data_IF_326120004925
#
_entry.id   IF_326120004925
#
_cell.length_a   1.000
_cell.length_b   1.000
_cell.length_c   1.000
_cell.angle_alpha   90.00
_cell.angle_beta   90.00
_cell.angle_gamma   90.00
#
_symmetry.space_group_name_H-M   'P 1'
#
loop_
_entity.id
_entity.type
_entity.pdbx_description
1 polymer ?
#
# COMPACT_ATOMS: atom_id res chain seq x y z
N UNK A 1 -17.14 17.45 -12.44
CA UNK A 1 -15.79 17.97 -13.20
C UNK A 1 -16.05 18.57 -14.14
N UNK A 2 -15.11 19.55 -14.85
CA UNK A 2 -14.79 20.05 -16.12
C UNK A 2 -13.32 20.15 -16.31
N UNK A 3 -12.87 19.77 -17.47
CA UNK A 3 -11.65 19.50 -17.54
C UNK A 3 -11.52 19.84 -19.27
N UNK A 4 -10.04 20.29 -19.68
CA UNK A 4 -9.56 20.52 -20.54
C UNK A 4 -8.98 19.60 -21.71
N UNK A 5 -9.77 18.76 -22.58
CA UNK A 5 -9.42 17.80 -23.60
C UNK A 5 -7.76 17.45 -24.05
N UNK A 6 -7.08 18.42 -24.05
CA UNK A 6 -5.51 18.15 -23.89
C UNK A 6 -5.20 18.31 -22.77
N UNK A 7 -5.60 18.20 -21.54
CA UNK A 7 -5.48 18.45 -20.40
C UNK A 7 -5.83 16.11 -19.67
N UNK A 8 -6.60 16.40 -20.22
CA UNK A 8 -7.60 14.80 -20.55
C UNK A 8 -6.68 13.30 -21.31
N UNK A 9 -6.35 13.76 -22.15
CA UNK A 9 -5.40 13.14 -23.42
C UNK A 9 -3.51 13.17 -22.52
N UNK A 10 -3.28 13.92 -22.40
CA UNK A 10 -1.99 14.02 -22.06
C UNK A 10 -1.81 13.29 -20.34
N UNK A 11 -2.60 12.91 -19.94
CA UNK A 11 -2.38 11.77 -18.32
C UNK A 11 -2.88 10.63 -19.00
N UNK A 12 -3.41 10.32 -20.14
CA UNK A 12 -4.11 8.91 -20.80
C UNK A 12 -5.27 8.82 -20.19
N UNK A 13 -6.12 9.32 -20.08
CA UNK A 13 -7.68 9.31 -19.31
C UNK A 13 -8.00 9.04 -18.16
N UNK A 14 -9.07 8.56 -18.50
CA UNK A 14 -9.51 7.32 -16.60
C UNK A 14 -9.16 6.09 -17.24
N UNK A 15 -9.32 5.22 -15.73
CA UNK A 15 -8.45 4.21 -15.69
C UNK A 15 -9.55 3.19 -15.76
N UNK A 16 -9.11 2.80 -16.71
CA UNK A 16 -10.34 1.35 -16.82
C UNK A 16 -10.42 0.24 -15.48
N UNK A 17 -9.36 0.09 -14.33
CA UNK A 17 -9.48 -0.59 -13.27
C UNK A 17 -10.34 0.14 -12.61
N UNK A 18 -10.84 1.03 -12.17
CA UNK A 18 -11.53 1.97 -11.41
C UNK A 18 -13.44 1.65 -12.21
N UNK A 19 -13.84 0.81 -11.40
CA UNK A 19 -15.07 0.32 -12.00
C UNK A 19 -16.38 0.74 -11.37
N UNK A 20 -16.01 1.16 -9.93
CA UNK A 20 -17.13 1.70 -8.98
C UNK A 20 -17.15 3.26 -8.28
N UNK A 21 -15.41 3.51 -7.73
CA UNK A 21 -15.16 5.23 -7.17
C UNK A 21 -13.76 5.33 -7.81
N UNK A 22 -13.32 6.61 -7.45
CA UNK A 22 -11.77 6.70 -7.25
C UNK A 22 -11.27 7.04 -8.76
N UNK A 23 -11.80 7.06 -9.71
CA UNK A 23 -11.74 7.29 -11.29
C UNK A 23 -11.22 8.97 -11.00
N UNK A 24 -12.35 9.30 -10.22
CA UNK A 24 -11.90 10.86 -10.42
C UNK A 24 -10.74 11.60 -9.62
N UNK A 25 -10.78 10.94 -8.28
CA UNK A 25 -9.45 10.83 -7.34
C UNK A 25 -8.00 10.61 -8.20
N UNK A 26 -8.02 9.52 -8.71
CA UNK A 26 -6.87 8.59 -10.08
C UNK A 26 -6.65 9.99 -10.33
N UNK A 27 -7.19 10.31 -11.63
CA UNK A 27 -7.14 11.52 -12.46
C UNK A 27 -7.24 12.16 -11.88
N UNK A 28 -7.12 13.06 -10.86
CA UNK A 28 -6.94 14.53 -10.29
C UNK A 28 -5.78 14.62 -9.90
N UNK A 29 -5.50 13.40 -8.98
CA UNK A 29 -3.37 13.33 -9.08
C UNK A 29 -2.89 12.85 -10.01
N UNK A 30 -3.23 12.55 -10.97
CA UNK A 30 -2.65 12.18 -12.45
C UNK A 30 -2.24 13.65 -12.82
N UNK A 31 -3.21 14.60 -13.01
CA UNK A 31 -3.06 15.58 -13.26
C UNK A 31 -2.05 16.69 -12.43
N UNK A 32 -2.41 16.94 -11.27
CA UNK A 32 -1.40 17.64 -10.22
C UNK A 32 0.25 16.23 -10.25
N UNK A 33 0.23 15.14 -10.62
CA UNK A 33 1.57 14.77 -10.48
C UNK A 33 2.67 15.12 -11.89
N UNK A 34 1.49 15.70 -13.28
CA UNK A 34 2.16 16.22 -13.89
C UNK A 34 2.28 17.63 -14.21
N UNK A 35 1.99 18.35 -12.58
CA UNK A 35 2.33 19.56 -12.91
C UNK A 35 1.39 20.85 -13.07
N UNK A 36 -0.28 20.20 -13.14
CA UNK A 36 -1.08 20.86 -13.52
C UNK A 36 -1.96 21.45 -12.74
N UNK A 37 -2.72 22.25 -12.47
CA UNK A 37 -3.62 23.11 -11.80
C UNK A 37 -4.84 22.64 -11.64
N UNK A 38 -5.40 22.19 -10.51
CA UNK A 38 -6.98 21.84 -10.26
C UNK A 38 -7.31 23.39 -9.72
N UNK A 39 -8.51 24.07 -10.09
CA UNK A 39 -9.07 24.89 -9.18
C UNK A 39 -10.66 24.64 -8.79
N UNK A 40 -10.74 25.30 -7.56
CA UNK A 40 -12.54 25.31 -7.02
C UNK A 40 -13.06 26.37 -7.96
N UNK A 41 -14.06 25.82 -8.68
CA UNK A 41 -15.05 27.30 -9.26
C UNK A 41 -16.45 27.02 -8.54
N UNK A 42 -16.85 28.37 -7.48
CA UNK A 42 -17.69 28.42 -6.58
C UNK A 42 -19.27 28.77 -7.16
N UNK A 43 -19.38 29.15 -8.57
CA UNK A 43 -20.42 29.46 -9.60
C UNK A 43 -20.60 27.95 -10.28
N UNK A 44 -19.80 26.92 -10.52
CA UNK A 44 -20.66 25.75 -11.32
C UNK A 44 -21.08 24.73 -9.94
N UNK A 45 -22.41 24.96 -10.00
CA UNK A 45 -23.48 24.44 -9.22
C UNK A 45 -23.92 22.82 -9.64
N UNK A 46 -24.02 22.20 -9.22
CA UNK A 46 -24.29 20.59 -9.33
C UNK A 46 -25.51 20.31 -8.44
N UNK A 47 -26.50 20.14 -9.02
CA UNK A 47 -28.03 19.43 -7.81
C UNK A 47 -27.94 17.70 -8.32
N UNK A 48 -27.27 17.21 -6.63
CA UNK A 48 -26.86 15.67 -6.83
C UNK A 48 -27.91 15.17 -6.07
N UNK A 49 -28.75 14.36 -6.37
CA UNK A 49 -29.61 13.68 -5.60
C UNK A 49 -28.90 12.15 -4.73
N UNK A 50 -28.80 12.73 -3.60
CA UNK A 50 -28.61 11.52 -2.81
C UNK A 50 -29.29 10.35 -2.55
N UNK A 51 -28.85 9.30 -1.68
CA UNK A 51 -28.91 7.81 -1.14
C UNK A 51 -29.92 8.03 0.05
N UNK A 52 -31.02 7.63 -0.75
CA UNK A 52 -32.06 7.85 0.47
C UNK A 52 -31.92 6.61 1.15
N UNK A 53 -31.35 5.55 1.23
CA UNK A 53 -31.56 4.07 2.20
C UNK A 53 -30.02 3.45 2.47
N UNK A 54 -29.93 3.10 3.53
CA UNK A 54 -29.52 2.75 4.41
C UNK A 54 -28.42 1.84 4.10
N UNK A 55 -28.97 0.54 2.96
CA UNK A 55 -28.02 -0.26 2.13
C UNK A 55 -27.27 0.42 1.12
N UNK A 56 -27.94 1.43 0.42
CA UNK A 56 -27.38 2.30 -0.58
C UNK A 56 -26.21 2.91 0.03
N UNK A 57 -26.25 3.44 0.35
CA UNK A 57 -25.36 4.49 1.93
C UNK A 57 -24.16 3.23 2.14
N UNK A 58 -24.64 2.26 2.76
CA UNK A 58 -23.99 0.89 3.15
C UNK A 58 -22.44 0.51 1.91
N UNK A 59 -23.46 0.37 1.00
CA UNK A 59 -23.03 0.14 -0.55
C UNK A 59 -21.63 1.10 -1.18
N UNK A 60 -22.06 2.17 -0.65
CA UNK A 60 -21.08 3.65 -1.40
C UNK A 60 -20.36 3.42 -0.40
N UNK A 61 -20.28 3.32 0.94
CA UNK A 61 -18.58 3.33 1.90
C UNK A 61 -17.95 2.22 1.44
N UNK A 62 -18.67 0.66 1.13
CA UNK A 62 -17.66 -0.18 0.44
C UNK A 62 -17.19 0.19 -1.10
N UNK A 63 -18.01 0.70 -1.77
CA UNK A 63 -16.71 1.32 -3.17
C UNK A 63 -16.24 2.59 -2.62
N UNK A 64 -16.17 3.14 -1.87
CA UNK A 64 -15.08 3.97 -1.43
C UNK A 64 -14.13 3.19 -1.00
N UNK A 65 -13.92 1.78 0.10
CA UNK A 65 -12.94 1.20 0.73
C UNK A 65 -12.25 0.62 -0.13
N UNK A 66 -13.18 0.01 -1.73
CA UNK A 66 -12.37 -0.44 -2.40
C UNK A 66 -11.39 0.41 -3.35
N UNK A 67 -12.49 1.12 -3.35
CA UNK A 67 -11.63 2.46 -4.19
C UNK A 67 -9.90 3.46 -3.36
N UNK A 68 -10.26 3.17 -2.31
CA UNK A 68 -8.78 3.72 -1.66
C UNK A 68 -8.11 2.60 -1.78
N UNK A 69 -8.14 1.40 -1.75
CA UNK A 69 -7.15 0.55 -1.40
C UNK A 69 -6.56 0.64 -2.84
N UNK A 70 -7.47 0.40 -3.99
CA UNK A 70 -6.88 0.70 -5.27
C UNK A 70 -5.77 1.84 -5.59
N UNK A 71 -6.02 3.08 -5.02
CA UNK A 71 -5.86 4.10 -5.21
C UNK A 71 -4.20 4.32 -4.30
N UNK A 72 -4.36 3.44 -3.58
CA UNK A 72 -2.93 3.41 -2.40
C UNK A 72 -2.06 2.76 -2.87
N UNK A 73 -2.45 1.87 -3.84
CA UNK A 73 -1.15 1.19 -4.59
C UNK A 73 -0.51 2.04 -6.05
N UNK A 74 -1.25 2.71 -6.66
CA UNK A 74 -0.52 3.54 -7.29
C UNK A 74 -0.06 5.04 -6.82
N UNK A 75 -0.84 5.04 -5.77
CA UNK A 75 -0.25 6.49 -5.29
C UNK A 75 -0.21 6.64 -3.71
N UNK A 76 0.80 5.77 -3.05
CA UNK A 76 1.21 5.94 -2.01
C UNK A 76 1.67 7.22 -1.36
N UNK A 77 1.78 7.97 -1.81
CA UNK A 77 2.26 9.32 -1.37
C UNK A 77 1.07 10.30 -0.31
N UNK A 78 -0.33 10.04 -1.12
CA UNK A 78 -1.06 10.32 -0.49
C UNK A 78 -2.02 9.72 0.67
N UNK A 79 -1.67 8.75 1.34
CA UNK A 79 -2.18 8.13 2.63
C UNK A 79 -1.30 7.92 3.64
N UNK A 80 -1.88 8.04 4.58
CA UNK A 80 -1.51 7.70 5.59
C UNK A 80 -0.93 5.94 5.78
N UNK A 81 -0.56 6.36 7.44
CA UNK A 81 -0.08 4.86 7.63
C UNK A 81 -1.35 3.66 7.84
N UNK A 82 -2.44 4.24 8.39
CA UNK A 82 -3.84 3.64 8.86
C UNK A 82 -4.23 2.91 7.01
N UNK A 83 -3.48 3.19 6.02
CA UNK A 83 -4.04 3.39 5.16
C UNK A 83 -5.61 4.22 4.06
N UNK A 84 -5.30 5.60 5.17
CA UNK A 84 -6.60 6.44 5.17
C UNK A 84 -5.93 7.79 3.96
N UNK A 85 -6.77 8.26 2.99
CA UNK A 85 -6.49 8.65 2.15
C UNK A 85 -5.97 10.28 3.34
N UNK A 86 -4.73 10.92 2.71
CA UNK A 86 -4.40 12.27 3.10
C UNK A 86 -5.05 13.80 2.39
N UNK A 87 -5.75 14.04 2.69
CA UNK A 87 -6.16 15.34 1.70
C UNK A 87 -5.70 17.10 2.15
N UNK A 88 -5.12 17.44 1.60
CA UNK A 88 -4.54 18.81 1.17
C UNK A 88 -5.56 19.56 1.30
N UNK A 89 -5.82 19.65 2.87
CA UNK A 89 -7.18 20.28 3.30
C UNK A 89 -8.22 20.18 4.08
N UNK A 90 -9.88 20.27 3.86
CA UNK A 90 -10.84 19.60 4.97
C UNK A 90 -12.12 19.68 3.97
N UNK A 91 -12.42 18.09 4.70
CA UNK A 91 -13.88 17.80 3.24
C UNK A 91 -14.70 18.44 4.27
N UNK A 92 -15.78 19.28 3.49
CA UNK A 92 -16.86 19.94 4.08
C UNK A 92 -17.78 19.24 4.71
N UNK A 93 -18.54 19.62 6.00
CA UNK A 93 -19.13 18.87 6.66
C UNK A 93 -19.19 17.60 7.52
N UNK A 94 -18.01 17.29 7.96
CA UNK A 94 -17.81 16.34 8.92
C UNK A 94 -17.83 16.75 10.41
N UNK A 95 -18.37 15.89 11.23
CA UNK A 95 -18.74 16.37 12.68
C UNK A 95 -17.50 16.37 13.31
N UNK A 96 -17.16 17.61 13.86
CA UNK A 96 -15.74 17.69 14.72
C UNK A 96 -15.24 17.12 16.19
N UNK A 97 -15.11 15.80 16.43
CA UNK A 97 -14.82 15.58 17.78
C UNK A 97 -14.03 16.42 18.27
N UNK A 98 -13.59 17.38 17.70
CA UNK A 98 -12.45 18.21 17.86
C UNK A 98 -12.63 19.03 19.49
N UNK A 99 -14.10 19.54 20.03
CA UNK A 99 -14.16 19.63 21.06
C UNK A 99 -13.27 19.80 22.56
N UNK A 100 -13.25 18.58 22.58
CA UNK A 100 -12.16 17.86 23.64
C UNK A 100 -11.05 18.77 23.47
N UNK A 101 -10.49 19.07 22.48
CA UNK A 101 -9.03 18.93 22.22
C UNK A 101 -8.74 20.34 21.44
N UNK A 102 -9.40 20.92 20.30
CA UNK A 102 -9.44 22.13 19.57
C UNK A 102 -10.58 22.81 19.30
N UNK A 103 -10.26 24.05 19.40
CA UNK A 103 -11.37 24.74 19.26
C UNK A 103 -10.77 25.55 17.86
N UNK A 104 -11.52 26.10 16.88
CA UNK A 104 -11.49 26.73 15.67
C UNK A 104 -10.64 28.40 15.92
N UNK A 105 -9.34 28.27 15.75
CA UNK A 105 -8.90 30.11 16.15
C UNK A 105 -8.79 30.75 14.89
N UNK A 106 -9.40 32.17 15.10
CA UNK A 106 -9.32 33.31 14.10
C UNK A 106 -8.08 33.63 14.79
N UNK A 107 -7.26 34.02 13.08
CA UNK A 107 -5.96 34.65 13.57
C UNK A 107 -6.35 35.93 13.18
N UNK A 108 -5.78 37.00 14.53
CA UNK A 108 -6.22 38.68 14.63
C UNK A 108 -5.18 39.09 13.95
N UNK A 109 -4.04 38.72 13.60
CA UNK A 109 -2.45 39.58 13.62
C UNK A 109 -2.32 39.70 15.04
N UNK A 110 -1.07 40.83 15.18
CA UNK A 110 -0.57 41.52 16.01
C UNK A 110 -1.16 42.42 16.60
N UNK A 111 -1.50 42.55 17.70
CA UNK A 111 -2.80 43.37 18.33
C UNK A 111 -4.18 43.81 17.50
N UNK A 112 -4.43 42.54 16.67
CA UNK A 112 -5.59 42.48 15.53
C UNK A 112 -5.44 43.27 14.58
N UNK A 113 -4.67 43.71 14.06
CA UNK A 113 -3.88 44.20 12.82
C UNK A 113 -4.04 43.10 11.65
N UNK A 114 -4.93 42.23 11.38
CA UNK A 114 -4.54 41.14 10.19
C UNK A 114 -5.63 41.68 9.53
N UNK A 115 -5.41 42.34 8.27
CA UNK A 115 -6.41 42.36 7.02
C UNK A 115 -7.30 41.65 6.83
N UNK A 116 -7.36 40.37 7.01
CA UNK A 116 -7.82 38.92 6.69
C UNK A 116 -8.17 38.00 7.80
N UNK A 117 -9.86 38.13 8.34
CA UNK A 117 -10.24 36.94 9.14
C UNK A 117 -10.23 35.33 8.30
N UNK A 118 -8.99 34.90 7.89
CA UNK A 118 -9.60 33.82 7.75
C UNK A 118 -9.80 32.64 8.80
N UNK A 119 -10.86 31.79 8.82
CA UNK A 119 -10.84 30.82 9.56
C UNK A 119 -10.45 29.37 9.53
N UNK A 120 -9.42 29.40 10.08
CA UNK A 120 -8.32 28.26 9.95
C UNK A 120 -9.40 26.87 10.19
N UNK A 121 -9.72 25.91 9.78
CA UNK A 121 -10.96 24.52 9.69
C UNK A 121 -9.50 23.96 10.99
N UNK A 122 -10.17 23.91 12.10
CA UNK A 122 -9.11 22.57 12.51
C UNK A 122 -9.33 21.32 12.11
N UNK A 123 -7.71 20.53 11.64
CA UNK A 123 -7.70 19.50 11.08
C UNK A 123 -8.88 18.48 11.52
N UNK A 124 -8.69 17.36 11.01
CA UNK A 124 -9.91 16.29 11.23
C UNK A 124 -9.06 16.01 12.47
N UNK A 125 -9.87 15.13 13.76
CA UNK A 125 -9.27 14.22 14.71
C UNK A 125 -8.70 13.14 14.84
N UNK A 126 -7.25 12.98 14.49
CA UNK A 126 -6.48 12.30 14.14
C UNK A 126 -7.22 10.89 15.18
N UNK A 127 -7.34 11.14 16.62
CA UNK A 127 -7.87 10.57 17.22
C UNK A 127 -9.09 9.73 17.21
N UNK A 128 -10.48 10.66 16.47
CA UNK A 128 -11.33 9.90 15.75
C UNK A 128 -11.08 8.86 15.33
N UNK A 129 -10.50 9.24 13.99
CA UNK A 129 -10.15 8.58 13.25
C UNK A 129 -9.55 6.97 13.46
N UNK A 130 -8.56 7.04 14.54
CA UNK A 130 -8.16 6.15 14.77
C UNK A 130 -9.07 5.01 15.62
N UNK A 131 -10.14 5.79 16.95
CA UNK A 131 -10.80 5.06 17.81
C UNK A 131 -11.87 4.63 16.63
N UNK A 132 -12.37 4.85 15.62
CA UNK A 132 -13.49 4.51 14.45
C UNK A 132 -12.07 3.53 13.68
N UNK A 133 -11.44 3.60 13.40
CA UNK A 133 -11.01 2.52 12.79
C UNK A 133 -10.91 1.17 13.06
N UNK A 134 -10.47 0.16 11.45
CA UNK A 134 -11.19 -1.16 12.11
C UNK A 134 -10.06 -2.03 12.75
N UNK A 135 -9.04 -1.43 12.17
CA UNK A 135 -7.41 -1.87 13.51
C UNK A 135 -7.99 -1.38 14.96
N UNK A 136 -8.65 -0.78 15.43
CA UNK A 136 -8.97 -0.17 16.61
C UNK A 136 -9.94 -0.92 17.32
N UNK A 137 -11.26 -1.64 16.48
CA UNK A 137 -12.16 -2.32 16.14
C UNK A 137 -11.52 -3.82 16.23
N UNK A 138 -10.69 -4.71 15.90
CA UNK A 138 -10.32 -5.46 15.79
C UNK A 138 -9.33 -6.07 16.99
N UNK A 139 -8.61 -5.17 17.60
CA UNK A 139 -7.60 -4.93 18.92
C UNK A 139 -8.95 -5.08 19.68
N UNK A 140 -9.75 -4.63 19.82
CA UNK A 140 -11.16 -4.08 20.87
C UNK A 140 -11.53 -5.78 21.06
N UNK A 141 -12.22 -6.18 19.79
CA UNK A 141 -12.33 -7.90 20.00
C UNK A 141 -11.53 -8.96 20.20
N UNK A 142 -10.02 -8.47 19.99
CA UNK A 142 -8.87 -9.68 20.44
C UNK A 142 -8.72 -9.44 21.89
N UNK A 143 -8.86 -8.36 22.29
CA UNK A 143 -8.98 -8.41 24.05
C UNK A 143 -10.24 -8.41 24.73
N UNK A 144 -11.16 -8.77 23.93
CA UNK A 144 -12.51 -9.48 24.84
C UNK A 144 -12.42 -10.53 24.65
N UNK A 145 -11.70 -10.91 23.69
CA UNK A 145 -11.39 -12.63 24.01
C UNK A 145 -10.55 -13.08 24.65
N UNK A 146 -9.41 -12.30 24.73
CA UNK A 146 -8.44 -11.98 25.63
C UNK A 146 -8.78 -12.03 27.23
N UNK A 147 -9.67 -11.27 27.10
CA UNK A 147 -10.47 -10.54 28.79
C UNK A 147 -11.69 -11.82 29.15
N UNK A 148 -12.05 -12.68 28.54
CA UNK A 148 -12.51 -14.13 28.98
C UNK A 148 -11.35 -14.96 29.70
N UNK A 149 -10.38 -15.30 29.77
CA UNK A 149 -9.10 -15.62 29.90
C UNK A 149 -8.54 -14.83 30.92
N UNK A 150 -7.99 -14.07 31.12
CA UNK A 150 -7.40 -12.83 31.46
C UNK A 150 -8.55 -11.74 32.11
N UNK A 151 -9.00 -11.60 33.81
CA UNK A 151 -10.20 -11.11 33.98
C UNK A 151 -9.47 -9.73 34.23
N UNK A 152 -8.22 -9.56 34.70
CA UNK A 152 -7.65 -7.82 35.24
C UNK A 152 -7.69 -6.92 33.72
N UNK A 153 -7.30 -7.96 31.98
CA UNK A 153 -8.17 -6.99 31.02
C UNK A 153 -9.45 -6.94 30.53
N UNK A 154 -10.31 -7.05 31.11
CA UNK A 154 -11.74 -7.14 31.18
C UNK A 154 -12.19 -5.57 30.34
N UNK A 155 -11.80 -4.69 31.64
CA UNK A 155 -12.15 -3.41 31.65
C UNK A 155 -11.69 -2.36 30.83
N UNK A 156 -10.76 -3.01 29.54
CA UNK A 156 -9.51 -2.32 28.52
C UNK A 156 -10.61 -2.40 27.40
N UNK A 157 -10.82 -3.63 26.92
CA UNK A 157 -11.97 -3.63 25.82
C UNK A 157 -13.16 -2.79 25.76
N UNK A 158 -13.70 -2.61 27.48
CA UNK A 158 -14.84 -1.75 27.08
C UNK A 158 -15.19 -0.27 26.94
N UNK A 159 -13.52 0.28 27.83
CA UNK A 159 -12.94 1.56 27.14
C UNK A 159 -13.02 1.58 26.17
N UNK A 160 -12.41 1.01 25.14
CA UNK A 160 -12.07 1.01 24.12
C UNK A 160 -13.28 0.98 23.16
N UNK A 161 -14.29 0.56 23.68
CA UNK A 161 -15.28 0.58 22.70
C UNK A 161 -16.17 1.97 23.18
N UNK A 162 -16.33 2.17 24.45
CA UNK A 162 -16.72 3.37 24.59
C UNK A 162 -15.98 4.24 24.33
N UNK A 163 -14.71 4.64 23.88
CA UNK A 163 -13.96 5.47 22.98
C UNK A 163 -14.71 5.56 21.55
N UNK A 164 -14.66 4.36 20.69
CA UNK A 164 -15.55 4.35 19.32
C UNK A 164 -17.07 4.88 19.55
N UNK A 165 -17.97 4.58 20.69
CA UNK A 165 -19.31 5.18 20.65
C UNK A 165 -19.09 6.70 21.37
N UNK A 166 -18.13 6.76 21.99
CA UNK A 166 -18.17 8.73 22.06
C UNK A 166 -18.06 9.09 21.21
N UNK A 167 -17.35 8.68 19.97
CA UNK A 167 -17.01 8.98 18.15
C UNK A 167 -18.25 9.25 17.51
N UNK A 168 -19.21 8.20 17.45
CA UNK A 168 -20.57 8.05 16.89
C UNK A 168 -21.62 9.39 17.91
N UNK A 169 -21.62 9.19 19.09
CA UNK A 169 -22.33 10.41 20.16
C UNK A 169 -22.11 11.03 19.49
N UNK A 170 -20.66 11.54 19.22
CA UNK A 170 -20.59 13.20 18.84
C UNK A 170 -21.26 13.68 17.46
N UNK A 171 -21.58 12.67 16.93
CA UNK A 171 -22.43 13.02 15.26
C UNK A 171 -23.32 13.16 15.64
N UNK A 172 -24.21 11.97 16.16
CA UNK A 172 -25.44 12.07 16.99
C UNK A 172 -25.69 13.59 17.31
N UNK A 173 -24.86 14.25 18.08
CA UNK A 173 -25.22 15.67 18.64
C UNK A 173 -24.98 17.13 18.08
N UNK A 174 -24.02 16.60 16.99
CA UNK A 174 -23.63 17.39 16.32
C UNK A 174 -24.42 17.71 14.58
N UNK A 175 -24.75 16.84 14.06
CA UNK A 175 -25.17 16.63 13.15
C UNK A 175 -26.15 18.09 12.90
N UNK A 176 -26.73 18.63 12.01
CA UNK A 176 -27.35 19.63 11.49
C UNK A 176 -28.60 18.45 10.78
N UNK A 177 -29.34 18.10 11.12
CA UNK A 177 -30.88 17.89 10.98
C UNK A 177 -31.91 18.79 10.75
N UNK A 178 -32.17 18.88 9.48
CA UNK A 178 -33.58 20.34 9.44
C UNK A 178 -35.09 19.45 10.30
N UNK A 179 -35.03 20.93 11.55
CA UNK A 179 -35.89 20.90 12.33
C UNK A 179 -36.87 19.90 12.24
N UNK A 180 -37.70 19.72 10.95
CA UNK A 180 -38.53 18.87 10.81
C UNK A 180 -38.76 17.28 11.11
N UNK A 181 -37.00 17.41 11.17
CA UNK A 181 -36.77 15.68 10.71
C UNK A 181 -35.96 15.68 12.33
N UNK A 182 -36.03 16.43 12.57
CA UNK A 182 -34.70 16.07 14.23
C UNK A 182 -35.95 15.62 15.10
N UNK A 183 -35.60 14.07 15.30
CA UNK A 183 -36.46 12.94 16.21
C UNK A 183 -35.23 12.53 16.42
N UNK A 184 -35.65 11.84 17.80
CA UNK A 184 -34.43 10.80 18.64
C UNK A 184 -34.06 9.79 17.62
N UNK A 185 -35.11 8.77 16.79
CA UNK A 185 -35.04 7.93 15.87
C UNK A 185 -33.89 8.33 14.50
N UNK A 186 -34.28 9.67 14.46
CA UNK A 186 -33.13 10.56 13.14
C UNK A 186 -31.56 10.29 13.94
N UNK A 187 -31.61 10.89 14.78
CA UNK A 187 -30.59 10.93 16.04
C UNK A 187 -29.90 9.68 15.85
N UNK A 188 -29.93 8.63 16.75
CA UNK A 188 -29.68 7.39 16.69
C UNK A 188 -29.47 6.85 15.19
N UNK A 189 -30.21 6.84 14.26
CA UNK A 189 -29.50 6.83 13.10
C UNK A 189 -28.57 7.34 12.46
N UNK A 190 -27.79 8.60 12.69
CA UNK A 190 -26.90 9.10 12.53
C UNK A 190 -25.82 8.82 13.18
N UNK A 191 -25.86 8.23 14.88
CA UNK A 191 -25.22 7.70 15.33
C UNK A 191 -24.78 6.41 14.77
N UNK A 192 -26.02 5.36 14.83
CA UNK A 192 -25.39 3.98 14.06
C UNK A 192 -24.58 4.44 12.45
N UNK A 193 -24.85 5.02 11.77
CA UNK A 193 -24.56 5.48 10.43
C UNK A 193 -22.88 5.72 10.55
N UNK A 194 -22.52 6.42 11.72
CA UNK A 194 -21.26 7.19 12.32
C UNK A 194 -20.42 6.10 12.77
N UNK A 195 -20.78 4.81 13.31
CA UNK A 195 -20.43 3.48 13.80
C UNK A 195 -20.17 2.27 12.84
N UNK A 196 -21.21 2.25 11.49
CA UNK A 196 -21.04 1.39 11.20
C UNK A 196 -20.15 1.73 9.52
N UNK A 197 -20.01 3.26 9.24
CA UNK A 197 -19.57 3.53 8.61
C UNK A 197 -18.07 3.15 7.86
N UNK A 198 -17.41 3.94 8.86
CA UNK A 198 -15.85 3.20 9.08
C UNK A 198 -15.48 1.87 9.13
N UNK A 199 -16.63 1.01 9.75
CA UNK A 199 -16.17 -0.38 9.73
C UNK A 199 -16.30 -1.35 8.25
N UNK A 200 -17.29 -0.70 7.55
CA UNK A 200 -17.61 -0.93 6.32
C UNK A 200 -16.84 -0.84 5.28
N UNK A 201 -16.40 0.72 5.13
CA UNK A 201 -15.28 1.03 4.35
C UNK A 201 -13.88 0.30 5.24
N UNK A 202 -13.57 0.24 6.19
CA UNK A 202 -12.62 -0.19 6.68
C UNK A 202 -12.45 -1.89 5.86
N UNK A 203 -13.34 -2.32 6.34
CA UNK A 203 -13.23 -3.77 5.61
C UNK A 203 -12.97 -4.20 4.71
N UNK A 204 -13.93 -3.70 3.90
CA UNK A 204 -13.66 -3.52 2.44
C UNK A 204 -12.07 -3.00 1.54
N UNK A 205 -12.06 -1.74 2.11
CA UNK A 205 -10.21 -1.38 1.81
C UNK A 205 -9.44 -2.43 2.56
N UNK A 206 -9.64 -3.34 3.35
CA UNK A 206 -8.76 -4.28 4.10
C UNK A 206 -9.04 -5.36 3.46
N UNK A 207 -9.70 -5.88 2.84
CA UNK A 207 -9.99 -7.02 2.13
C UNK A 207 -9.71 -6.90 0.78
N UNK A 208 -10.16 -5.77 0.07
CA UNK A 208 -9.39 -5.64 -1.14
C UNK A 208 -7.95 -5.61 -1.28
N UNK A 209 -7.50 -5.09 -0.34
CA UNK A 209 -6.26 -4.50 0.17
C UNK A 209 -5.25 -5.79 0.22
N UNK A 210 -5.87 -6.87 0.56
CA UNK A 210 -5.49 -8.26 0.67
C UNK A 210 -5.72 -9.32 0.03
N UNK A 211 -7.02 -8.86 -1.01
CA UNK A 211 -7.09 -9.72 -2.51
C UNK A 211 -5.89 -8.94 -3.28
N UNK A 212 -5.65 -7.64 -3.77
CA UNK A 212 -4.94 -7.61 -4.43
C UNK A 212 -3.52 -7.39 -4.26
N UNK A 213 -3.05 -7.32 -2.91
CA UNK A 213 -1.36 -7.65 -2.70
C UNK A 213 -1.12 -8.69 -2.99
N UNK A 214 -2.16 -9.82 -3.48
CA UNK A 214 -1.24 -11.20 -3.51
C UNK A 214 -0.65 -11.35 -5.10
N UNK A 215 0.58 -11.81 -5.10
CA UNK A 215 1.41 -12.18 -6.65
C UNK A 215 0.92 -13.25 -6.66
N UNK A 216 0.29 -13.76 -7.97
CA UNK A 216 -0.47 -14.85 -8.21
C UNK A 216 0.58 -16.40 -7.86
N UNK A 217 0.66 -17.01 -7.20
CA UNK A 217 0.86 -18.20 -7.11
C UNK A 217 1.94 -19.27 -8.47
N UNK A 218 2.02 -18.88 -9.35
CA UNK A 218 2.63 -19.22 -10.67
C UNK A 218 3.46 -17.96 -10.88
N UNK A 219 3.72 -17.21 -10.75
CA UNK A 219 4.59 -15.44 -10.86
C UNK A 219 5.31 -15.97 -10.01
N UNK A 220 4.99 -16.51 -8.53
CA UNK A 220 6.24 -17.05 -7.47
C UNK A 220 6.77 -18.07 -7.58
N UNK A 221 6.25 -19.16 -8.46
CA UNK A 221 6.63 -20.32 -8.84
C UNK A 221 7.24 -20.65 -10.24
N UNK A 222 7.18 -19.44 -10.84
CA UNK A 222 7.51 -19.33 -12.15
C UNK A 222 9.99 -19.55 -11.29
N UNK A 223 10.53 -19.91 -12.82
CA UNK A 223 12.29 -19.26 -12.06
C UNK A 223 12.67 -18.65 -13.50
N UNK A 224 13.65 -17.75 -13.20
CA UNK A 224 14.32 -17.04 -13.94
C UNK A 224 15.28 -18.22 -14.89
N UNK A 225 15.11 -17.96 -16.35
CA UNK A 225 16.33 -18.54 -17.44
C UNK A 225 17.37 -17.66 -16.94
N UNK A 226 18.07 -17.79 -15.91
CA UNK A 226 19.60 -17.13 -16.50
C UNK A 226 20.43 -17.48 -17.27
N UNK A 227 21.41 -17.08 -18.29
CA UNK A 227 22.02 -17.69 -19.37
C UNK A 227 22.86 -18.64 -18.85
N UNK A 228 23.64 -17.96 -17.48
CA UNK A 228 24.56 -19.04 -16.91
C UNK A 228 24.02 -19.10 -15.27
N UNK A 229 23.51 -20.85 -15.25
CA UNK A 229 23.34 -21.11 -14.29
C UNK A 229 23.96 -21.66 -13.55
N UNK A 230 25.19 -20.79 -13.08
CA UNK A 230 26.18 -21.07 -11.63
C UNK A 230 25.37 -21.44 -11.16
N UNK A 231 25.14 -22.20 -9.87
CA UNK A 231 24.74 -22.13 -8.53
C UNK A 231 25.23 -21.05 -8.15
N UNK A 232 24.46 -20.15 -7.62
CA UNK A 232 24.99 -18.92 -6.85
C UNK A 232 24.63 -19.23 -5.43
N UNK A 233 25.88 -19.72 -5.01
CA UNK A 233 25.59 -19.98 -3.60
C UNK A 233 25.88 -18.51 -2.74
N UNK A 234 25.53 -17.53 -2.12
CA UNK A 234 25.61 -16.32 -2.00
C UNK A 234 24.25 -16.26 -0.89
N UNK A 235 24.32 -15.43 -0.14
CA UNK A 235 23.04 -15.08 1.08
C UNK A 235 21.91 -14.33 0.14
N UNK A 236 20.81 -14.94 0.30
CA UNK A 236 19.35 -14.52 -0.49
C UNK A 236 19.31 -12.69 0.18
N UNK A 237 20.13 -12.05 1.04
CA UNK A 237 19.61 -11.36 1.97
C UNK A 237 20.41 -10.09 1.01
N UNK A 238 21.44 -10.58 0.54
CA UNK A 238 22.24 -9.20 0.19
C UNK A 238 22.27 -9.87 -1.31
N UNK A 239 22.89 -8.77 -2.49
CA UNK A 239 23.29 -8.82 -3.29
C UNK A 239 24.22 -8.02 -3.97
N UNK A 240 25.24 -7.90 -4.79
CA UNK A 240 26.21 -6.65 -4.77
C UNK A 240 26.52 -7.24 -6.43
N UNK A 241 26.36 -5.82 -7.23
CA UNK A 241 26.96 -5.41 -8.55
C UNK A 241 27.31 -4.29 -8.73
N UNK A 242 28.49 -4.45 -9.76
CA UNK A 242 29.42 -3.74 -10.27
C UNK A 242 29.19 -3.37 -11.86
N UNK A 243 29.63 -1.67 -12.07
CA UNK A 243 29.56 -1.22 -13.24
C UNK A 243 30.39 -0.39 -13.02
N UNK A 244 31.21 -0.69 -14.59
CA UNK A 244 32.71 0.12 -14.64
C UNK A 244 31.58 0.97 -16.58
N UNK A 245 30.56 1.50 -16.64
CA UNK A 245 29.82 2.03 -17.38
C UNK A 245 28.86 2.85 -16.86
N UNK A 246 29.05 3.27 -15.52
CA UNK A 246 28.31 4.86 -14.80
C UNK A 246 26.74 4.38 -14.10
N UNK A 247 26.72 2.95 -15.11
CA UNK A 247 24.69 2.25 -14.32
C UNK A 247 24.91 2.25 -13.23
N UNK A 248 24.24 3.15 -12.51
CA UNK A 248 24.12 3.08 -10.82
C UNK A 248 22.35 3.06 -10.73
N UNK A 249 22.14 2.54 -9.34
CA UNK A 249 20.64 2.30 -8.97
C UNK A 249 19.76 2.31 -9.79
N UNK A 250 19.59 3.67 -10.53
CA UNK A 250 18.35 3.85 -11.28
C UNK A 250 18.13 2.93 -12.43
N UNK A 251 18.93 2.79 -12.91
CA UNK A 251 18.50 1.64 -14.26
C UNK A 251 18.48 0.48 -13.67
N UNK A 252 19.03 -0.03 -12.45
CA UNK A 252 18.62 -1.51 -12.04
C UNK A 252 17.21 -1.45 -11.67
N UNK A 253 16.97 -0.43 -10.64
CA UNK A 253 15.44 0.03 -9.94
C UNK A 253 14.55 -0.22 -11.48
N UNK A 254 15.06 0.70 -12.31
CA UNK A 254 14.11 0.58 -13.82
C UNK A 254 13.80 -0.83 -14.95
N UNK A 255 14.89 -1.54 -14.29
CA UNK A 255 14.88 -3.09 -14.87
C UNK A 255 13.96 -3.70 -14.16
N UNK A 256 14.09 -3.56 -12.46
CA UNK A 256 12.90 -4.01 -11.63
C UNK A 256 11.71 -4.22 -12.02
N UNK A 257 11.46 -2.72 -11.73
CA UNK A 257 10.14 -2.47 -12.30
C UNK A 257 9.09 -2.98 -13.86
N UNK A 258 9.97 -2.29 -15.01
CA UNK A 258 9.83 -3.78 -15.90
C UNK A 258 9.49 -5.18 -15.54
N UNK A 259 10.38 -5.80 -14.62
CA UNK A 259 10.52 -7.09 -14.69
C UNK A 259 8.73 -7.49 -13.82
N UNK A 260 8.92 -6.52 -12.75
CA UNK A 260 7.55 -6.94 -12.13
C UNK A 260 5.88 -6.67 -12.73
N UNK A 261 6.30 -5.98 -13.97
CA UNK A 261 4.80 -5.61 -14.34
C UNK A 261 4.79 -6.29 -15.40
N UNK A 262 6.06 -6.90 -16.25
CA UNK A 262 6.13 -8.18 -17.25
C UNK A 262 5.42 -9.17 -16.39
N UNK A 263 5.54 -9.68 -15.22
CA UNK A 263 5.26 -10.67 -14.94
C UNK A 263 4.29 -10.69 -13.92
N UNK A 264 3.62 -9.21 -13.62
CA UNK A 264 2.32 -8.92 -13.28
C UNK A 264 2.77 -9.37 -11.60
N UNK A 265 3.50 -8.95 -11.24
CA UNK A 265 3.76 -9.05 -9.37
C UNK A 265 3.17 -7.44 -8.93
N UNK A 266 2.91 -7.54 -7.49
CA UNK A 266 1.93 -7.25 -6.72
C UNK A 266 3.28 -6.13 -6.35
N UNK A 267 3.51 -4.81 -6.03
CA UNK A 267 4.56 -4.31 -5.37
C UNK A 267 3.99 -2.81 -4.92
N UNK A 268 4.53 -2.33 -3.95
CA UNK A 268 4.72 -0.83 -3.67
C UNK A 268 5.78 0.26 -4.06
N UNK A 269 5.55 1.03 -4.39
CA UNK A 269 7.13 2.32 -4.80
C UNK A 269 7.15 2.73 -3.43
N UNK A 270 8.37 3.37 -3.54
CA UNK A 270 8.90 4.59 -2.23
C UNK A 270 8.07 5.80 -2.56
N UNK A 271 7.66 6.67 -1.60
CA UNK A 271 6.44 7.74 -1.34
C UNK A 271 7.91 8.87 -1.01
N UNK A 272 9.29 8.17 -1.12
CA UNK A 272 10.42 9.44 -0.59
C UNK A 272 10.62 9.44 1.51
N UNK A 273 9.81 8.72 1.72
CA UNK A 273 9.87 8.57 3.09
C UNK A 273 10.32 7.68 3.87
N UNK A 274 9.92 6.16 3.03
CA UNK A 274 10.12 5.02 3.58
C UNK A 274 11.80 4.47 3.42
N UNK A 275 12.04 3.82 4.44
CA UNK A 275 13.08 3.49 4.48
C UNK A 275 13.76 2.50 3.44
N UNK A 276 12.86 1.52 2.62
CA UNK A 276 12.88 1.12 1.25
C UNK A 276 12.39 1.70 -0.09
N UNK A 277 13.03 1.14 -1.30
CA UNK A 277 12.61 1.98 -2.27
C UNK A 277 11.30 0.82 -2.84
N UNK A 278 11.70 -0.28 -2.84
CA UNK A 278 10.40 -1.02 -3.64
C UNK A 278 9.58 -2.39 -2.27
N UNK A 279 8.42 -2.25 -2.40
CA UNK A 279 7.80 -2.97 -1.52
C UNK A 279 7.08 -4.43 -2.69
N UNK A 280 7.91 -5.57 -2.73
CA UNK A 280 7.07 -6.26 -3.42
C UNK A 280 5.55 -7.40 -2.30
N UNK A 281 4.94 -7.50 -2.48
CA UNK A 281 3.90 -8.19 -2.15
C UNK A 281 4.13 -9.43 -2.61
N UNK A 282 4.46 -10.54 -1.79
CA UNK A 282 4.19 -12.01 -2.26
C UNK A 282 2.99 -12.49 -1.79
N UNK A 283 2.89 -13.42 -0.90
CA UNK A 283 1.68 -14.31 0.02
C UNK A 283 1.04 -13.87 0.94
N UNK A 284 0.34 -14.74 1.42
CA UNK A 284 -0.72 -13.76 2.87
C UNK A 284 0.48 -14.01 3.70
N UNK A 285 1.63 -14.32 3.63
CA UNK A 285 2.21 -14.46 4.92
C UNK A 285 3.42 -13.56 4.45
N UNK A 286 3.78 -12.86 3.76
CA UNK A 286 5.42 -12.51 3.51
C UNK A 286 5.05 -11.54 2.27
N UNK A 287 5.54 -10.47 2.70
CA UNK A 287 6.27 -9.30 1.58
C UNK A 287 7.70 -9.41 1.94
N UNK A 288 8.16 -8.64 0.54
CA UNK A 288 9.81 -8.36 0.62
C UNK A 288 9.77 -7.12 0.34
N UNK A 289 10.82 -6.32 1.73
CA UNK A 289 10.96 -4.57 1.05
C UNK A 289 12.62 -4.76 0.18
N UNK A 290 12.61 -4.27 -0.53
CA UNK A 290 14.16 -3.90 -1.08
C UNK A 290 14.45 -2.96 -0.62
N UNK A 291 15.79 -2.64 -0.66
CA UNK A 291 16.69 -2.08 -0.62
C UNK A 291 18.18 -1.57 -1.02
N UNK A 292 18.48 -0.41 -2.27
CA UNK A 292 19.97 -0.17 -3.06
C UNK A 292 20.46 1.06 -2.50
N UNK A 293 21.42 1.33 -2.57
CA UNK A 293 22.59 1.63 -2.32
C UNK A 293 23.75 1.60 -3.47
N UNK A 294 23.96 2.94 -3.80
CA UNK A 294 25.54 2.88 -5.08
C UNK A 294 26.83 3.51 -4.24
N UNK A 295 27.29 3.30 -4.66
CA UNK A 295 28.70 3.58 -4.29
C UNK A 295 29.63 4.19 -5.56
N UNK A 296 30.31 5.05 -5.72
CA UNK A 296 30.67 5.96 -6.93
C UNK A 296 32.03 5.64 -6.34
N UNK A 297 33.22 5.38 -7.57
CA UNK A 297 34.40 4.45 -7.16
C UNK A 297 35.25 5.55 -8.55
N UNK A 298 34.44 6.84 -8.79
CA UNK A 298 35.46 7.18 -10.11
C UNK A 298 35.31 6.88 -11.28
N UNK A 299 35.60 7.40 -12.10
CA UNK A 299 35.98 6.91 -13.89
C UNK A 299 34.87 6.42 -14.69
N UNK A 300 33.56 6.62 -14.38
CA UNK A 300 32.04 5.88 -14.43
C UNK A 300 31.90 4.33 -13.61
N UNK A 301 33.05 4.24 -12.83
CA UNK A 301 32.89 3.00 -11.89
C UNK A 301 31.63 2.78 -10.56
N UNK A 302 31.11 1.91 -10.61
CA UNK A 302 30.29 2.63 -9.73
C UNK A 302 29.60 0.77 -9.08
N UNK A 303 29.26 0.77 -7.85
CA UNK A 303 29.38 -0.42 -6.94
C UNK A 303 27.69 -0.39 -5.85
N UNK A 304 26.52 -1.07 -6.96
CA UNK A 304 25.31 -1.27 -6.19
C UNK A 304 25.15 -2.52 -5.51
N UNK A 305 24.29 -1.64 -4.26
CA UNK A 305 24.19 -3.26 -3.51
C UNK A 305 23.09 -3.46 -3.36
N UNK A 306 22.25 -4.60 -3.00
CA UNK A 306 20.73 -4.37 -2.89
C UNK A 306 20.25 -5.03 -1.75
N UNK A 307 19.96 -5.33 -0.97
CA UNK A 307 19.53 -5.92 0.60
C UNK A 307 17.74 -6.12 0.18
N UNK A 308 17.45 -7.34 0.44
CA UNK A 308 16.20 -8.27 0.96
C UNK A 308 16.11 -8.29 2.04
N UNK A 309 15.21 -8.12 2.67
CA UNK A 309 14.41 -8.15 3.88
C UNK A 309 12.80 -8.59 3.85
N UNK A 310 12.53 -9.69 4.60
CA UNK A 310 11.11 -10.51 4.75
C UNK A 310 10.56 -9.29 5.25
N UNK A 311 9.65 -9.12 5.43
CA UNK A 311 8.53 -8.45 6.23
C UNK A 311 7.34 -9.16 6.56
N UNK A 312 6.85 -9.51 7.90
CA UNK A 312 5.46 -9.92 8.31
C UNK A 312 4.50 -9.32 7.38
N UNK A 313 3.11 -9.62 6.80
CA UNK A 313 1.76 -9.09 6.53
C UNK A 313 1.50 -9.36 7.90
N UNK A 314 0.15 -8.26 8.09
CA UNK A 314 -0.37 -7.85 9.30
C UNK A 314 -1.82 -9.75 9.28
N UNK A 315 -1.28 -10.05 8.82
CA UNK A 315 -2.43 -11.51 8.58
C UNK A 315 -1.23 -12.34 9.94
N UNK A 316 -0.16 -12.60 8.70
CA UNK A 316 1.11 -13.59 9.77
C UNK A 316 1.16 -12.78 11.33
N UNK A 317 0.96 -11.42 11.45
CA UNK A 317 1.40 -11.10 12.98
C UNK A 317 -0.19 -11.31 14.15
N UNK A 318 -1.22 -11.21 13.35
CA UNK A 318 -2.97 -11.48 14.12
C UNK A 318 -2.85 -13.45 14.23
N UNK A 319 -2.67 -14.04 13.49
CA UNK A 319 -2.70 -15.38 13.29
C UNK A 319 -1.32 -16.11 14.78
N UNK A 320 0.04 -15.21 14.87
CA UNK A 320 0.72 -15.37 15.94
C UNK A 320 0.31 -15.03 16.91
N UNK A 321 -0.29 -14.02 17.15
CA UNK A 321 -0.55 -13.17 18.43
C UNK A 321 -1.83 -13.94 18.98
N UNK A 322 -2.69 -14.67 18.24
CA UNK A 322 -3.85 -15.65 18.47
C UNK A 322 -2.73 -16.88 19.09
N UNK A 323 -2.20 -17.50 18.04
CA UNK A 323 -1.63 -18.85 18.99
C UNK A 323 -0.73 -18.68 19.96
N UNK A 324 0.26 -17.48 20.11
CA UNK A 324 0.67 -17.83 21.57
C UNK A 324 -0.08 -17.00 22.50
N UNK A 325 -0.97 -15.99 22.39
CA UNK A 325 -2.37 -15.89 23.08
C UNK A 325 -2.63 -17.24 24.27
N UNK A 326 -2.88 -18.17 22.93
CA UNK A 326 -3.47 -19.74 23.19
C UNK A 326 -2.42 -20.10 24.43
N UNK A 327 -1.45 -20.71 23.97
CA UNK A 327 -0.15 -21.13 23.90
C UNK A 327 0.28 -20.42 25.59
N UNK A 328 0.13 -19.10 25.53
CA UNK A 328 0.28 -18.55 27.22
C UNK A 328 -0.45 -19.30 28.43
N UNK A 329 -1.96 -18.84 27.51
CA UNK A 329 -3.12 -19.04 28.63
C UNK A 329 -3.28 -20.51 29.21
N UNK A 330 -2.80 -21.67 28.08
CA UNK A 330 -2.51 -22.70 28.63
C UNK A 330 -1.68 -23.54 29.34
N UNK A 331 -0.50 -22.15 29.51
CA UNK A 331 0.37 -22.59 30.26
C UNK A 331 0.34 -22.07 31.67
N UNK A 332 -0.66 -21.20 31.80
CA UNK A 332 -0.73 -21.09 32.49
C UNK A 332 -1.93 -21.30 33.45
N UNK A 333 -3.09 -22.23 32.68
CA UNK A 333 -3.99 -22.62 33.56
C UNK A 333 -3.24 -24.28 33.90
N UNK A 334 -1.98 -24.91 33.59
CA UNK A 334 -1.42 -26.20 33.50
C UNK A 334 -0.55 -26.00 34.69
N UNK A 335 -0.39 -26.81 35.20
CA UNK A 335 0.51 -26.59 36.68
C UNK A 335 2.34 -27.37 36.13
N UNK A 336 2.02 -27.81 34.79
CA UNK A 336 3.23 -29.08 33.84
C UNK A 336 3.42 -27.82 32.60
N UNK A 337 4.61 -28.35 31.99
CA UNK A 337 4.88 -27.57 30.58
C UNK A 337 4.41 -28.59 29.65
N UNK A 338 3.56 -28.72 29.23
CA UNK A 338 3.31 -29.72 27.94
C UNK A 338 3.74 -28.91 26.69
N UNK A 339 5.00 -29.55 26.87
CA UNK A 339 5.77 -29.85 24.98
C UNK A 339 4.47 -30.34 23.92
N UNK A 340 3.84 -30.34 23.81
CA UNK A 340 3.17 -31.24 23.00
C UNK A 340 1.94 -30.08 21.86
N UNK A 341 1.87 -29.71 22.97
CA UNK A 341 1.10 -28.14 22.08
C UNK A 341 2.08 -27.40 21.94
N UNK A 342 3.32 -27.01 21.77
CA UNK A 342 4.42 -26.34 21.16
C UNK A 342 4.56 -26.78 19.74
N UNK A 343 4.33 -28.57 19.45
CA UNK A 343 4.68 -29.02 18.37
C UNK A 343 4.09 -28.45 16.72
N UNK A 344 2.36 -27.98 17.00
CA UNK A 344 1.85 -27.71 16.00
C UNK A 344 2.24 -26.32 15.31
N UNK A 345 2.64 -25.17 16.94
CA UNK A 345 2.93 -23.57 16.50
C UNK A 345 4.06 -24.24 15.61
N UNK A 346 5.37 -24.97 16.55
CA UNK A 346 6.84 -24.71 15.48
C UNK A 346 6.69 -25.41 14.28
N UNK A 347 6.16 -26.38 13.86
CA UNK A 347 5.28 -26.67 12.41
C UNK A 347 4.84 -25.90 12.18
N UNK A 348 3.92 -24.84 12.07
CA UNK A 348 3.36 -23.43 11.56
C UNK A 348 4.39 -22.67 11.50
N UNK A 349 5.60 -22.57 11.88
CA UNK A 349 6.83 -21.57 12.40
C UNK A 349 8.04 -22.06 10.91
N UNK A 350 7.78 -23.18 10.96
CA UNK A 350 8.84 -23.99 10.05
C UNK A 350 7.76 -23.87 8.68
N UNK A 351 6.58 -23.77 8.83
CA UNK A 351 5.96 -23.75 7.53
C UNK A 351 6.18 -21.88 7.19
N UNK A 352 6.32 -21.14 7.75
CA UNK A 352 6.32 -19.63 7.83
C UNK A 352 7.35 -19.51 7.27
N UNK A 353 8.43 -20.04 8.00
CA UNK A 353 10.16 -19.75 7.21
C UNK A 353 10.38 -20.30 6.04
N UNK A 354 9.97 -21.44 5.23
CA UNK A 354 9.94 -22.39 4.22
C UNK A 354 9.76 -21.53 3.32
N UNK A 355 8.20 -20.28 3.31
CA UNK A 355 7.38 -20.04 2.71
C UNK A 355 8.24 -18.44 2.11
N UNK A 356 8.77 -18.44 4.03
CA UNK A 356 9.61 -16.96 3.30
C UNK A 356 10.89 -17.04 2.33
N UNK A 357 11.29 -18.38 2.83
CA UNK A 357 12.89 -18.17 2.02
C UNK A 357 12.19 -18.58 0.54
N UNK A 358 11.18 -19.27 0.28
CA UNK A 358 11.11 -19.51 -1.27
C UNK A 358 10.50 -18.03 -1.99
N UNK A 359 9.88 -17.31 -1.72
CA UNK A 359 9.49 -15.92 -1.95
C UNK A 359 11.49 -14.88 -1.92
N UNK A 360 11.76 -15.25 -1.00
CA UNK A 360 13.31 -14.02 -0.97
C UNK A 360 14.01 -14.78 -1.80
N UNK A 361 14.05 -16.08 -2.34
CA UNK A 361 14.53 -16.71 -3.79
C UNK A 361 14.49 -16.37 -4.79
N UNK A 362 13.18 -16.30 -5.05
CA UNK A 362 12.44 -15.87 -6.35
C UNK A 362 12.55 -14.18 -6.16
N UNK A 363 12.34 -13.41 -5.50
CA UNK A 363 12.72 -11.78 -5.49
C UNK A 363 14.44 -12.01 -5.72
N UNK A 364 15.07 -12.56 -5.14
CA UNK A 364 16.42 -12.67 -5.78
C UNK A 364 17.21 -12.68 -6.78
N UNK A 365 16.40 -13.68 -7.53
CA UNK A 365 16.68 -14.02 -8.90
C UNK A 365 15.69 -13.05 -9.90
N UNK A 366 14.43 -12.43 -9.34
CA UNK A 366 14.59 -11.63 -10.44
C UNK A 366 15.13 -10.49 -10.38
N UNK A 367 15.53 -10.31 -9.33
CA UNK A 367 16.96 -8.78 -9.14
C UNK A 367 18.12 -9.36 -9.67
N UNK A 368 18.38 -10.40 -9.79
CA UNK A 368 19.75 -11.23 -10.47
C UNK A 368 19.45 -11.02 -12.09
N UNK A 369 18.44 -11.23 -12.79
CA UNK A 369 18.04 -11.44 -14.42
C UNK A 369 17.84 -9.23 -14.54
N UNK A 370 17.10 -8.74 -13.73
CA UNK A 370 17.18 -6.83 -13.57
C UNK A 370 18.73 -6.65 -13.66
N UNK A 371 19.43 -6.75 -12.70
CA UNK A 371 20.75 -6.58 -13.36
C UNK A 371 21.50 -7.35 -14.24
N UNK A 372 20.85 -8.11 -14.89
CA UNK A 372 21.66 -8.81 -16.13
C UNK A 372 21.13 -7.52 -16.74
N UNK A 373 20.01 -7.47 -17.31
CA UNK A 373 19.31 -6.65 -18.26
C UNK A 373 19.69 -5.07 -18.31
N UNK A 374 19.80 -5.21 -17.02
CA UNK A 374 20.83 -3.35 -16.90
C UNK A 374 22.24 -3.39 -16.98
N UNK A 375 22.54 -4.61 -17.50
CA UNK A 375 23.99 -4.66 -18.00
C UNK A 375 25.15 -4.20 -16.61
N UNK A 376 24.27 -4.87 -15.58
CA UNK A 376 25.40 -4.75 -14.13
C UNK A 376 25.86 -6.44 -13.98
N UNK A 377 27.17 -6.56 -13.60
CA UNK A 377 27.70 -7.54 -13.11
C UNK A 377 28.11 -8.02 -12.13
N UNK A 378 27.39 -9.19 -11.32
CA UNK A 378 27.56 -9.94 -10.32
C UNK A 378 28.58 -9.94 -9.43
N UNK A 379 28.68 -9.18 -8.36
CA UNK A 379 30.06 -9.40 -7.93
C UNK A 379 30.01 -11.11 -6.57
N UNK A 380 30.65 -11.68 -6.53
CA UNK A 380 30.48 -12.94 -5.47
C UNK A 380 31.86 -12.65 -4.54
N UNK A 381 31.33 -13.21 -3.20
CA UNK A 381 31.92 -12.83 -1.97
C UNK A 381 33.15 -13.24 -1.95
N UNK A 382 33.84 -14.43 -3.05
CA UNK A 382 35.36 -14.27 -3.31
C UNK A 382 35.19 -13.45 -5.05
N UNK A 383 35.63 -12.42 -4.89
CA UNK A 383 36.39 -11.46 -5.78
C UNK A 383 36.31 -11.93 -7.43
N UNK A 384 35.65 -12.95 -7.73
CA UNK A 384 35.31 -13.17 -9.35
C UNK A 384 34.69 -12.63 -9.48
N UNK A 385 34.16 -11.15 -10.50
CA UNK A 385 33.36 -10.66 -11.68
C UNK A 385 32.85 -11.86 -12.57
N UNK A 386 31.63 -12.25 -12.13
CA UNK A 386 31.28 -12.87 -13.22
C UNK A 386 31.37 -12.57 -14.57
N UNK A 387 32.17 -12.73 -15.71
CA UNK A 387 32.21 -12.49 -16.95
C UNK A 387 30.81 -12.24 -17.58
N UNK A 388 30.37 -11.09 -17.99
CA UNK A 388 30.10 -11.04 -19.56
C UNK A 388 30.42 -11.41 -20.52
N UNK A 389 30.75 -12.48 -21.36
CA UNK A 389 30.88 -12.63 -22.35
C UNK A 389 29.94 -11.83 -23.36
N UNK A 390 30.32 -10.42 -23.82
CA UNK A 390 29.36 -10.59 -25.03
C UNK A 390 29.03 -11.23 -26.06
N UNK A 391 27.78 -11.47 -26.64
CA UNK A 391 27.06 -12.27 -27.61
C UNK A 391 28.36 -11.87 -28.67
N UNK A 392 28.51 -12.71 -29.75
CA UNK A 392 29.06 -12.26 -30.79
C UNK A 392 28.02 -11.69 -31.67
N UNK A 393 28.49 -11.14 -32.23
CA UNK A 393 27.28 -9.89 -33.58
C UNK A 393 27.36 -11.30 -34.40
N UNK A 394 26.24 -11.80 -35.11
CA UNK A 394 25.65 -12.57 -35.93
C UNK A 394 25.95 -11.70 -36.61
N UNK A 395 27.15 -12.36 -38.05
CA UNK A 395 27.69 -11.60 -38.99
C UNK A 395 26.47 -12.31 -39.59
N UNK A 396 26.14 -11.20 -40.41
CA UNK A 396 24.82 -11.75 -41.91
C UNK A 396 25.98 -11.62 -42.78
N UNK A 397 25.98 -12.85 -44.09
CA UNK A 397 26.69 -13.37 -44.81
C UNK A 397 26.53 -12.46 -45.98
N UNK A 398 27.72 -11.81 -46.25
CA UNK A 398 28.05 -10.80 -47.67
C UNK A 398 27.54 -11.39 -49.20
N UNK A 399 26.58 -10.77 -49.59
CA UNK A 399 25.81 -10.90 -51.08
C UNK A 399 26.92 -11.79 -51.88
N UNK A 400 26.38 -12.80 -52.55
CA UNK A 400 26.49 -13.45 -53.72
C UNK A 400 25.79 -12.94 -54.57
N UNK A 401 26.59 -12.05 -55.65
CA UNK A 401 26.00 -11.50 -56.67
C UNK A 401 26.20 -12.69 -57.89
N UNK A 402 25.26 -13.06 -58.53
CA UNK A 402 25.08 -13.32 -59.71
C UNK A 402 23.64 -12.96 -60.52
N UNK A 403 24.39 -12.54 -61.71
CA UNK A 403 23.14 -11.91 -62.53
C UNK A 403 21.96 -13.00 -63.32
N UNK A 404 20.60 -12.61 -63.38
CA UNK A 404 20.23 -12.36 -64.56
C UNK A 404 18.42 -11.75 -65.30
N UNK A 405 18.64 -10.95 -66.18
CA UNK A 405 17.50 -10.57 -66.24
C UNK A 405 16.49 -11.09 -66.88
N UNK A 406 15.12 -10.49 -66.83
CA UNK A 406 13.96 -10.26 -67.58
C UNK A 406 13.01 -10.87 -67.77
N UNK A 407 11.70 -10.20 -67.83
CA UNK A 407 10.38 -10.43 -68.28
C UNK A 407 8.98 -10.45 -67.40
N UNK A 408 8.26 -9.63 -66.81
CA UNK A 408 6.83 -9.76 -66.49
C UNK A 408 6.17 -9.53 -68.20
N UNK A 409 4.88 -10.34 -68.47
CA UNK A 409 3.65 -9.95 -69.22
C UNK A 409 3.18 -9.09 -68.42
N UNK A 410 2.18 -7.61 -69.09
CA UNK A 410 1.05 -7.04 -68.77
C UNK A 410 0.37 -6.90 -67.95
#
# INVERSE_FOLDING_TARGET
MAFYRWAFEGVGGFDTEYRKAGDDVDFCWRLQQAGWVIAFSPTAIVWHYRRFTLRAFLKQQDGYGEAESLLRFKHLIFFGPTGTAKWRGQIYGTPRFSWFVNRPVIYHGIFGEGFFQSIYPTPQSDVAAYLSSIEWFALTIFLFGLGIFLPALRIVPYLMLGGTLCVALSYMVRASIEPKFDTAGARLLVMFLAFAQPLVRGFSRYFTWLHFKRTPTSVIRAHEHLPERGRFIGGLSRRVFWSDQGRDRHYLLGAIFELLDEEGWRYSTDSGWNEWDIQIYGNFWWSIALQTVTEYHGGGKCLTRVRLRSRFVTTTIIFNLIALSLLIYRQLNISHVDLWVLVPYVLFLVFLWTRARLLKSRVAELVDLAAHRAGLQRVMRRGKVAGSKLTPQVEMPANTVDEVSANLPK
#
